data_IF_799320499034
#
_entry.id   IF_799320499034
#
_cell.length_a   1.000
_cell.length_b   1.000
_cell.length_c   1.000
_cell.angle_alpha   90.00
_cell.angle_beta   90.00
_cell.angle_gamma   90.00
#
_symmetry.space_group_name_H-M   'P 1'
#
loop_
_entity.id
_entity.type
_entity.pdbx_description
1 polymer ?
#
# COMPACT_ATOMS: atom_id res chain seq x y z
N UNK A 1 5.39 42.19 -25.78
CA UNK A 1 6.91 41.51 -24.76
C UNK A 1 6.04 41.27 -23.25
N UNK A 2 5.65 39.58 -23.36
CA UNK A 2 4.76 39.12 -22.54
C UNK A 2 5.51 38.08 -21.87
N UNK A 3 5.83 38.51 -20.31
CA UNK A 3 6.83 37.46 -19.48
C UNK A 3 5.40 36.53 -19.26
N UNK A 4 5.47 35.04 -19.71
CA UNK A 4 4.53 34.32 -18.99
C UNK A 4 5.71 33.03 -18.14
N UNK A 5 5.63 33.24 -16.76
CA UNK A 5 6.59 32.31 -16.02
C UNK A 5 6.32 31.49 -15.87
N UNK A 6 6.88 30.16 -15.42
CA UNK A 6 6.90 28.54 -15.69
C UNK A 6 5.86 28.11 -14.22
N UNK A 7 5.06 28.30 -13.62
CA UNK A 7 4.39 28.07 -12.02
C UNK A 7 3.40 27.07 -12.28
N UNK A 8 2.91 26.60 -13.45
CA UNK A 8 1.90 25.07 -13.13
C UNK A 8 2.67 24.06 -13.49
N UNK A 9 3.34 23.88 -13.80
CA UNK A 9 4.09 22.15 -13.63
C UNK A 9 4.45 21.43 -12.50
N UNK A 10 4.52 22.74 -11.46
CA UNK A 10 5.05 21.82 -9.96
C UNK A 10 3.86 21.14 -8.98
N UNK A 11 2.63 21.44 -9.05
CA UNK A 11 1.77 21.32 -8.53
C UNK A 11 0.85 19.65 -9.22
N UNK A 12 1.03 19.73 -10.73
CA UNK A 12 0.61 18.39 -11.41
C UNK A 12 1.71 17.16 -10.70
N UNK A 13 2.76 17.56 -10.81
CA UNK A 13 3.63 16.27 -10.67
C UNK A 13 4.33 16.38 -9.55
N UNK A 14 4.10 17.17 -8.50
CA UNK A 14 3.49 16.71 -6.79
C UNK A 14 1.98 15.85 -6.79
N UNK A 15 1.22 15.82 -7.35
CA UNK A 15 0.43 15.17 -7.36
C UNK A 15 0.25 13.90 -7.76
N UNK A 16 1.73 13.55 -8.82
CA UNK A 16 1.59 11.89 -9.20
C UNK A 16 2.65 11.37 -8.48
N UNK A 17 3.08 11.64 -7.12
CA UNK A 17 4.00 11.03 -6.62
C UNK A 17 2.92 10.83 -4.76
N UNK A 18 2.10 10.24 -5.24
CA UNK A 18 1.30 10.13 -3.87
C UNK A 18 0.63 8.57 -3.95
N UNK A 19 1.69 7.78 -3.65
CA UNK A 19 1.71 5.92 -2.74
C UNK A 19 2.30 5.38 -3.13
N UNK A 20 3.15 5.30 -3.91
CA UNK A 20 4.46 4.41 -4.03
C UNK A 20 5.81 5.12 -3.80
N UNK A 21 6.02 4.53 -2.26
CA UNK A 21 7.06 5.12 -1.87
C UNK A 21 8.35 4.38 -2.68
N UNK A 22 8.92 4.62 -3.56
CA UNK A 22 10.07 3.81 -4.54
C UNK A 22 11.74 4.34 -4.15
N UNK A 23 11.96 3.67 -2.53
CA UNK A 23 13.33 3.91 -2.13
C UNK A 23 14.12 3.14 -2.56
N UNK A 24 15.40 3.01 -2.94
CA UNK A 24 16.37 2.15 -3.14
C UNK A 24 16.36 1.82 -4.54
N UNK A 25 16.50 2.60 -5.25
CA UNK A 25 16.68 2.96 -6.88
C UNK A 25 15.34 2.06 -7.76
N UNK A 26 14.23 2.33 -7.03
CA UNK A 26 13.10 1.66 -8.14
C UNK A 26 12.67 3.33 -8.92
N UNK A 27 12.15 3.46 -10.06
CA UNK A 27 11.81 4.17 -11.06
C UNK A 27 9.66 4.05 -10.60
N UNK A 28 8.82 5.78 -10.62
CA UNK A 28 7.63 5.36 -10.86
C UNK A 28 7.56 5.47 -12.67
N UNK A 29 6.93 4.06 -13.28
CA UNK A 29 6.63 4.48 -14.49
C UNK A 29 5.14 4.52 -14.34
N UNK A 30 5.50 4.46 -16.11
CA UNK A 30 3.32 4.25 -16.42
C UNK A 30 3.37 2.27 -17.05
N UNK A 31 2.27 2.10 -17.28
CA UNK A 31 1.72 1.16 -17.67
C UNK A 31 2.38 0.69 -19.01
N UNK A 32 2.56 1.46 -19.73
CA UNK A 32 3.36 1.62 -21.25
C UNK A 32 4.79 1.11 -20.98
N UNK A 33 5.47 1.54 -20.10
CA UNK A 33 6.87 1.58 -19.32
C UNK A 33 7.05 -0.41 -19.07
N UNK A 34 5.88 -0.46 -18.24
CA UNK A 34 6.03 -2.08 -17.40
C UNK A 34 5.96 -3.20 -18.81
N UNK A 35 4.63 -2.32 -19.71
CA UNK A 35 4.60 -3.38 -20.87
C UNK A 35 5.85 -3.73 -21.97
N UNK A 36 7.20 -2.62 -21.70
CA UNK A 36 7.91 -3.30 -22.56
C UNK A 36 9.53 -3.80 -21.43
N UNK A 37 8.61 -4.19 -20.62
CA UNK A 37 9.72 -4.93 -19.23
C UNK A 37 10.16 -6.18 -20.09
N UNK A 38 11.11 -7.18 -20.54
CA UNK A 38 11.58 -8.04 -20.82
C UNK A 38 10.83 -9.39 -19.88
N UNK A 39 10.38 -10.02 -20.20
CA UNK A 39 9.96 -11.60 -19.29
C UNK A 39 11.28 -12.68 -19.86
N UNK A 40 12.12 -12.85 -18.76
CA UNK A 40 13.30 -13.96 -18.70
C UNK A 40 12.45 -15.38 -19.00
N UNK A 41 13.78 -16.08 -19.72
CA UNK A 41 12.87 -17.27 -20.21
C UNK A 41 12.67 -18.50 -19.04
N UNK A 42 11.52 -18.66 -19.32
CA UNK A 42 11.29 -19.97 -17.84
C UNK A 42 12.42 -21.20 -17.98
N UNK A 43 12.36 -21.99 -16.94
CA UNK A 43 12.57 -23.07 -16.41
C UNK A 43 11.50 -24.43 -16.53
N UNK A 44 11.98 -25.61 -16.41
CA UNK A 44 10.84 -26.48 -16.15
C UNK A 44 10.08 -25.95 -14.99
N UNK A 45 10.61 -25.63 -13.77
CA UNK A 45 10.00 -25.35 -12.44
C UNK A 45 9.60 -23.99 -12.30
N UNK A 46 9.78 -22.85 -12.95
CA UNK A 46 9.60 -21.80 -13.25
C UNK A 46 9.25 -21.02 -13.89
N UNK A 47 7.86 -20.76 -14.30
CA UNK A 47 7.28 -19.87 -15.28
C UNK A 47 7.30 -18.58 -15.21
N UNK A 48 8.26 -17.31 -15.42
CA UNK A 48 8.01 -16.04 -15.17
C UNK A 48 6.50 -15.61 -15.72
N UNK A 49 5.73 -14.96 -14.86
CA UNK A 49 4.76 -13.77 -15.73
C UNK A 49 5.39 -12.52 -16.07
N UNK A 50 4.80 -11.88 -17.01
CA UNK A 50 5.41 -10.58 -17.60
C UNK A 50 4.37 -9.93 -16.62
N UNK A 51 5.27 -8.80 -16.42
CA UNK A 51 4.79 -7.59 -15.03
C UNK A 51 3.18 -7.36 -16.02
N UNK A 52 3.12 -6.89 -16.96
CA UNK A 52 1.66 -6.19 -17.81
C UNK A 52 0.60 -7.40 -17.34
N UNK A 53 0.75 -8.20 -17.77
CA UNK A 53 -0.34 -9.47 -17.65
C UNK A 53 -0.64 -9.69 -16.43
N UNK A 54 -0.16 -9.62 -15.52
CA UNK A 54 -0.20 -9.27 -14.26
C UNK A 54 -1.36 -8.13 -13.78
N UNK A 55 -0.88 -7.09 -14.17
CA UNK A 55 -1.81 -5.85 -14.33
C UNK A 55 -2.80 -6.25 -14.98
N UNK A 56 -2.88 -6.55 -16.29
CA UNK A 56 -4.22 -6.72 -17.42
C UNK A 56 -4.94 -7.94 -16.27
N UNK A 57 -4.86 -9.01 -16.21
CA UNK A 57 -5.86 -9.92 -14.89
C UNK A 57 -5.99 -9.20 -14.13
N UNK A 58 -5.67 -8.31 -13.28
CA UNK A 58 -6.00 -7.56 -12.24
C UNK A 58 -7.26 -6.93 -12.59
N UNK A 59 -7.34 -5.88 -13.77
CA UNK A 59 -7.57 -4.73 -14.38
C UNK A 59 -9.01 -5.63 -14.73
N UNK A 60 -9.25 -6.97 -15.65
CA UNK A 60 -10.26 -7.21 -15.85
C UNK A 60 -11.11 -7.83 -14.98
N UNK A 61 -10.09 -8.29 -13.70
CA UNK A 61 -11.20 -8.93 -13.01
C UNK A 61 -11.85 -8.02 -12.20
N UNK A 62 -11.35 -6.74 -11.79
CA UNK A 62 -12.13 -5.59 -11.05
C UNK A 62 -12.86 -5.13 -12.07
N UNK A 63 -12.56 -4.94 -13.02
CA UNK A 63 -13.79 -4.36 -14.11
C UNK A 63 -14.68 -5.49 -14.21
N UNK A 64 -14.97 -7.16 -14.15
CA UNK A 64 -16.06 -7.56 -14.52
C UNK A 64 -16.70 -7.90 -12.60
N UNK A 65 -15.97 -7.16 -11.71
CA UNK A 65 -16.63 -7.39 -10.31
C UNK A 65 -17.02 -5.68 -10.61
N UNK A 66 -17.33 -5.16 -11.84
CA UNK A 66 -17.82 -3.49 -12.05
C UNK A 66 -17.66 -2.82 -10.83
N UNK A 67 -16.39 -2.89 -10.51
CA UNK A 67 -15.31 -1.84 -9.90
C UNK A 67 -14.62 -1.20 -10.78
N UNK A 68 -14.33 -0.07 -10.83
CA UNK A 68 -13.60 1.46 -11.52
C UNK A 68 -12.20 1.71 -10.84
N UNK A 69 -11.49 1.27 -11.44
CA UNK A 69 -10.07 1.79 -11.42
C UNK A 69 -10.21 3.28 -11.80
N UNK A 70 -9.60 4.43 -10.78
CA UNK A 70 -9.68 5.84 -10.77
C UNK A 70 -8.14 6.00 -10.66
N UNK A 71 -7.34 5.35 -10.22
CA UNK A 71 -5.89 6.11 -10.31
C UNK A 71 -5.27 4.89 -10.37
N UNK A 72 -3.76 4.91 -11.13
CA UNK A 72 -3.03 3.33 -10.91
C UNK A 72 -1.98 4.11 -10.85
N UNK A 73 -0.75 3.31 -10.13
CA UNK A 73 0.63 3.70 -10.14
C UNK A 73 1.48 2.43 -9.79
N UNK A 74 2.45 2.74 -10.75
CA UNK A 74 3.40 1.77 -11.23
C UNK A 74 4.94 2.03 -10.77
N UNK A 75 5.68 1.28 -10.18
CA UNK A 75 7.49 1.34 -9.97
C UNK A 75 8.07 -0.04 -10.34
N UNK A 76 8.70 0.26 -10.85
CA UNK A 76 9.97 -0.51 -11.24
C UNK A 76 11.53 -0.67 -10.72
N UNK A 77 12.05 -1.61 -9.83
CA UNK A 77 13.20 -1.84 -9.42
C UNK A 77 13.91 -2.93 -10.29
N UNK A 78 15.30 -2.60 -9.62
CA UNK A 78 16.27 -3.95 -9.71
C UNK A 78 15.97 -3.90 -11.60
N UNK A 79 16.21 -2.48 -12.34
CA UNK A 79 16.66 -2.96 -13.49
C UNK A 79 15.35 -3.73 -14.53
N UNK A 80 14.34 -3.71 -13.94
CA UNK A 80 12.97 -4.00 -13.88
C UNK A 80 12.40 -5.67 -13.50
N UNK A 81 13.35 -6.35 -13.03
CA UNK A 81 13.10 -7.31 -12.60
C UNK A 81 12.33 -7.08 -10.86
N UNK A 82 11.95 -5.97 -11.02
CA UNK A 82 10.64 -6.11 -9.62
C UNK A 82 9.48 -5.02 -9.62
N UNK A 83 8.32 -5.40 -10.42
CA UNK A 83 7.07 -4.90 -10.15
C UNK A 83 6.24 -4.32 -8.96
N UNK A 84 6.00 -3.19 -8.40
CA UNK A 84 4.67 -2.86 -7.44
C UNK A 84 4.20 -2.34 -8.49
N UNK A 85 2.91 -1.67 -7.56
CA UNK A 85 1.81 -1.36 -7.87
C UNK A 85 0.62 -1.11 -7.32
N UNK A 86 -0.04 0.20 -7.39
CA UNK A 86 -1.30 0.32 -6.63
C UNK A 86 -2.30 1.11 -7.33
N UNK A 87 -3.28 0.18 -7.62
CA UNK A 87 -4.86 0.45 -8.42
C UNK A 87 -5.96 0.90 -7.11
N UNK A 88 -6.41 2.46 -7.75
CA UNK A 88 -7.28 2.90 -6.54
C UNK A 88 -8.62 2.74 -7.06
N UNK A 89 -9.61 1.79 -6.59
CA UNK A 89 -11.00 1.52 -6.92
C UNK A 89 -11.77 2.65 -6.10
N UNK A 90 -12.87 2.88 -6.88
CA UNK A 90 -13.87 3.92 -6.68
C UNK A 90 -15.56 3.01 -6.05
N UNK A 91 -15.54 2.43 -4.98
CA UNK A 91 -16.06 1.32 -4.15
C UNK A 91 -16.12 1.82 -2.54
N UNK A 92 -15.68 3.14 -2.31
CA UNK A 92 -15.57 3.14 -1.24
C UNK A 92 -17.28 4.23 -0.57
N UNK A 93 -17.52 3.70 0.67
CA UNK A 93 -18.73 4.92 0.92
C UNK A 93 -18.17 5.67 2.14
N UNK A 94 -17.15 5.85 1.99
CA UNK A 94 -16.23 7.12 3.33
C UNK A 94 -15.71 7.98 2.15
N UNK A 95 -15.66 9.09 2.58
CA UNK A 95 -15.21 10.49 2.17
C UNK A 95 -13.57 10.65 2.77
N UNK A 96 -13.56 9.79 3.71
CA UNK A 96 -11.64 10.07 3.92
C UNK A 96 -11.15 8.99 3.41
N UNK A 97 -11.29 8.05 2.90
CA UNK A 97 -10.28 7.20 2.32
C UNK A 97 -10.61 6.68 0.55
N UNK A 98 -9.91 5.84 0.16
CA UNK A 98 -10.33 5.59 -1.24
C UNK A 98 -9.61 3.87 -0.79
N UNK A 99 -10.49 2.98 -1.34
CA UNK A 99 -9.99 1.40 -1.17
C UNK A 99 -8.93 1.49 -2.34
N UNK A 100 -8.15 0.76 -2.46
CA UNK A 100 -7.08 0.20 -3.44
C UNK A 100 -6.07 -1.23 -3.05
N UNK A 101 -6.32 -1.34 -4.21
CA UNK A 101 -4.98 -3.29 -4.50
C UNK A 101 -3.96 -2.60 -4.81
N UNK A 102 -2.59 -3.42 -4.04
CA UNK A 102 -1.44 -3.69 -3.71
C UNK A 102 -1.27 -4.80 -4.56
N UNK A 103 -0.33 -4.89 -5.83
CA UNK A 103 0.37 -5.60 -6.66
C UNK A 103 1.84 -5.59 -6.43
N UNK A 104 2.03 -6.93 -6.38
CA UNK A 104 3.53 -7.25 -6.88
C UNK A 104 4.18 -8.35 -7.73
N UNK A 105 5.31 -8.28 -8.38
CA UNK A 105 5.42 -9.42 -9.35
C UNK A 105 6.97 -9.07 -9.02
N UNK A 106 7.62 -10.59 -9.41
CA UNK A 106 9.17 -10.27 -9.75
C UNK A 106 10.00 -11.14 -11.20
N UNK A 107 10.83 -11.11 -11.30
CA UNK A 107 11.36 -11.61 -12.50
C UNK A 107 12.82 -12.81 -11.92
N UNK A 108 13.14 -12.03 -11.15
CA UNK A 108 14.44 -12.34 -10.16
C UNK A 108 13.86 -13.09 -9.19
N UNK A 109 12.86 -14.23 -9.03
CA UNK A 109 12.45 -15.20 -8.11
C UNK A 109 12.47 -14.55 -6.07
N UNK A 110 12.69 -13.33 -6.37
CA UNK A 110 12.73 -12.82 -4.88
C UNK A 110 11.20 -12.95 -4.61
N UNK A 111 10.13 -12.69 -4.62
CA UNK A 111 9.12 -12.95 -4.28
C UNK A 111 7.69 -13.52 -5.61
N UNK A 112 6.59 -13.86 -5.10
CA UNK A 112 5.70 -14.82 -5.78
C UNK A 112 4.84 -13.27 -6.04
N UNK A 113 4.15 -13.34 -7.59
CA UNK A 113 2.51 -12.77 -7.45
C UNK A 113 1.97 -12.48 -6.12
N UNK A 114 1.62 -11.03 -5.75
CA UNK A 114 1.02 -11.07 -4.85
C UNK A 114 -0.28 -9.93 -5.06
N UNK A 115 -1.54 -9.92 -4.57
CA UNK A 115 -2.45 -8.77 -4.46
C UNK A 115 -2.99 -8.62 -3.30
N UNK A 116 -3.06 -7.27 -2.49
CA UNK A 116 -3.52 -7.03 -1.08
C UNK A 116 -4.59 -6.17 -0.93
N UNK A 117 -5.48 -5.84 -0.33
CA UNK A 117 -6.61 -4.88 -0.33
C UNK A 117 -6.10 -4.03 0.79
N UNK A 118 -6.12 -2.73 0.44
CA UNK A 118 -5.58 -1.27 1.18
C UNK A 118 -6.59 -0.56 0.83
N UNK A 119 -6.48 0.67 1.94
CA UNK A 119 -7.05 1.86 1.50
C UNK A 119 -6.14 3.30 1.90
N UNK A 120 -5.79 4.12 0.72
CA UNK A 120 -5.52 5.12 0.32
C UNK A 120 -6.58 6.16 1.58
N UNK A 121 -5.63 6.85 2.24
CA UNK A 121 -5.78 8.46 2.89
C UNK A 121 -6.58 9.90 2.16
N UNK A 122 -7.37 10.12 1.83
CA UNK A 122 -7.53 11.27 0.82
C UNK A 122 -7.01 12.51 1.21
N UNK A 123 -6.33 12.77 2.31
CA UNK A 123 -5.86 14.10 2.54
C UNK A 123 -3.79 13.91 2.68
N UNK A 124 -3.40 13.16 2.38
CA UNK A 124 -2.27 13.20 3.12
C UNK A 124 -1.63 11.63 1.97
N UNK A 125 -2.27 11.12 1.02
CA UNK A 125 -1.61 9.64 0.56
C UNK A 125 -0.94 8.93 1.74
N UNK A 126 -1.24 8.28 2.72
CA UNK A 126 -0.73 7.42 3.34
C UNK A 126 -2.01 6.25 3.34
N UNK A 127 -1.14 5.47 3.16
CA UNK A 127 -1.93 3.52 2.65
C UNK A 127 -1.84 2.78 3.72
N UNK A 128 -2.75 2.24 4.10
CA UNK A 128 -2.81 0.98 5.20
C UNK A 128 -3.16 -0.35 3.92
N UNK A 129 -2.74 -0.90 4.36
CA UNK A 129 -2.55 -2.40 4.01
C UNK A 129 -3.10 -3.63 4.21
N UNK A 130 -4.32 -4.19 4.28
CA UNK A 130 -4.76 -5.41 4.70
C UNK A 130 -3.71 -6.31 4.72
N UNK A 131 -3.05 -6.99 6.09
CA UNK A 131 -1.76 -7.48 6.03
C UNK A 131 -1.87 -9.12 5.09
N UNK A 132 -2.93 -9.44 4.50
CA UNK A 132 -3.21 -10.55 4.04
C UNK A 132 -2.67 -10.77 2.01
N UNK A 133 -1.66 -11.34 1.89
CA UNK A 133 -1.77 -11.15 0.37
C UNK A 133 -2.35 -12.44 0.25
N UNK A 134 -3.18 -12.18 -0.37
CA UNK A 134 -3.86 -13.08 -0.86
C UNK A 134 -3.65 -14.30 -2.15
N UNK A 135 -2.61 -14.04 -2.68
CA UNK A 135 -2.11 -14.74 -3.82
C UNK A 135 0.03 -15.04 -3.47
N UNK A 136 0.12 -16.21 -3.06
CA UNK A 136 1.55 -16.30 -3.12
C UNK A 136 1.60 -17.56 -4.01
N UNK A 137 1.15 -17.42 -5.00
CA UNK A 137 1.43 -18.80 -6.33
C UNK A 137 3.26 -18.44 -7.20
N UNK A 138 3.82 -19.71 -6.99
CA UNK A 138 5.36 -19.20 -7.71
C UNK A 138 4.49 -19.46 -9.02
N UNK A 139 4.82 -18.77 -9.94
CA UNK A 139 4.93 -18.77 -11.30
C UNK A 139 3.66 -19.08 -12.45
N UNK A 140 2.64 -19.67 -12.96
CA UNK A 140 1.50 -20.08 -13.51
C UNK A 140 1.10 -19.88 -14.76
N UNK A 141 0.65 -20.74 -15.83
CA UNK A 141 0.17 -20.40 -16.58
C UNK A 141 -0.82 -19.42 -16.96
N UNK A 142 -0.90 -18.31 -18.26
CA UNK A 142 -1.90 -17.34 -18.28
C UNK A 142 -3.45 -17.67 -17.66
N UNK A 143 -3.89 -19.00 -18.32
CA UNK A 143 -5.22 -19.19 -17.30
C UNK A 143 -5.31 -19.16 -16.11
N UNK A 144 -4.52 -20.15 -15.49
CA UNK A 144 -4.10 -20.10 -13.76
C UNK A 144 -3.84 -19.08 -13.47
N UNK A 145 -3.47 -17.79 -13.70
CA UNK A 145 -3.16 -16.16 -13.76
C UNK A 145 -4.67 -15.39 -13.49
N UNK A 146 -5.42 -16.07 -14.47
CA UNK A 146 -6.60 -15.06 -14.30
C UNK A 146 -7.74 -15.66 -12.69
N UNK A 147 -8.21 -17.18 -12.85
CA UNK A 147 -8.59 -17.87 -12.29
C UNK A 147 -7.94 -17.40 -10.77
N UNK A 148 -6.96 -17.46 -10.16
CA UNK A 148 -6.38 -16.90 -8.71
C UNK A 148 -6.33 -15.48 -8.48
N UNK A 149 -6.19 -14.69 -9.52
CA UNK A 149 -6.99 -12.85 -9.78
C UNK A 149 -8.56 -12.95 -9.77
N UNK A 150 -9.62 -13.65 -9.82
CA UNK A 150 -10.71 -13.66 -9.28
C UNK A 150 -11.18 -14.71 -8.78
N UNK A 151 -10.39 -15.22 -7.99
CA UNK A 151 -10.78 -16.00 -6.30
C UNK A 151 -10.18 -14.75 -5.25
N UNK A 152 -8.92 -14.37 -6.02
CA UNK A 152 -8.52 -13.34 -4.83
C UNK A 152 -8.98 -11.83 -4.99
N UNK A 153 -9.74 -11.29 -6.16
CA UNK A 153 -10.39 -10.37 -6.09
C UNK A 153 -12.07 -10.66 -5.21
N UNK A 154 -12.49 -11.71 -5.21
CA UNK A 154 -13.57 -12.19 -4.50
C UNK A 154 -13.20 -11.93 -2.83
N UNK A 155 -11.85 -12.34 -2.45
CA UNK A 155 -11.36 -12.33 -1.34
C UNK A 155 -11.11 -10.84 -0.70
N UNK A 156 -10.78 -10.19 -1.33
CA UNK A 156 -10.32 -8.71 -1.18
C UNK A 156 -11.72 -7.20 -0.97
N UNK A 157 -12.83 -8.15 -1.46
CA UNK A 157 -13.74 -7.51 -0.80
C UNK A 157 -14.55 -7.70 0.67
N UNK A 158 -14.22 -9.23 1.38
CA UNK A 158 -14.25 -9.11 2.88
C UNK A 158 -12.99 -9.07 3.38
N UNK A 159 -11.90 -8.46 2.78
CA UNK A 159 -11.17 -7.79 3.46
C UNK A 159 -10.75 -6.06 3.45
N UNK A 160 -11.52 -5.82 2.51
CA UNK A 160 -11.85 -4.86 2.64
C UNK A 160 -13.01 -4.05 3.88
N UNK A 161 -13.95 -4.73 3.65
CA UNK A 161 -14.73 -4.83 4.60
C UNK A 161 -14.23 -4.67 6.09
N UNK A 162 -13.63 -5.46 6.44
CA UNK A 162 -12.92 -5.69 7.51
C UNK A 162 -11.97 -4.21 7.87
N UNK A 163 -11.32 -3.91 6.71
CA UNK A 163 -10.36 -3.02 6.65
C UNK A 163 -11.15 -1.09 7.07
N UNK A 164 -12.52 -1.31 6.52
CA UNK A 164 -12.63 -0.40 6.85
C UNK A 164 -13.72 -0.38 8.52
N UNK A 165 -14.25 -1.05 8.57
CA UNK A 165 -14.67 -1.59 9.80
C UNK A 165 -13.66 -1.23 11.31
N UNK A 166 -12.38 -1.25 11.30
CA UNK A 166 -11.38 -1.45 12.21
C UNK A 166 -11.06 0.17 11.73
N UNK A 167 -11.15 0.74 10.51
CA UNK A 167 -10.47 2.17 10.77
C UNK A 167 -11.34 3.16 11.43
N UNK A 168 -12.95 2.72 11.10
CA UNK A 168 -13.94 3.64 11.93
C UNK A 168 -13.51 3.95 13.46
N UNK A 169 -13.70 2.56 13.45
CA UNK A 169 -13.70 1.67 15.23
C UNK A 169 -12.66 2.53 15.90
N UNK A 170 -11.29 2.89 15.25
CA UNK A 170 -10.26 3.58 15.08
C UNK A 170 -10.12 5.14 15.49
N UNK A 171 -11.43 5.71 14.86
CA UNK A 171 -11.33 7.20 14.49
C UNK A 171 -11.99 7.50 16.16
N UNK A 172 -13.01 6.56 16.84
CA UNK A 172 -13.47 7.03 17.89
C UNK A 172 -12.69 6.56 19.36
N UNK A 173 -12.13 5.34 19.24
CA UNK A 173 -11.18 5.18 20.22
C UNK A 173 -9.68 6.08 20.13
N UNK A 174 -10.15 6.85 21.38
CA UNK A 174 -9.08 7.73 22.17
C UNK A 174 -7.89 7.26 22.90
N UNK A 175 -6.54 7.63 22.72
CA UNK A 175 -5.52 7.13 23.51
C UNK A 175 -5.97 7.94 24.86
N UNK A 176 -5.38 7.61 26.20
CA UNK A 176 -5.43 7.58 27.10
C UNK A 176 -4.67 9.37 27.64
N UNK A 177 -3.50 9.28 27.09
CA UNK A 177 -2.63 9.90 27.42
C UNK A 177 -1.56 9.96 26.30
N UNK A 178 -0.29 10.94 26.78
CA UNK A 178 1.06 10.72 26.03
C UNK A 178 1.50 9.49 26.11
N UNK A 179 1.90 9.26 27.31
CA UNK A 179 2.44 7.60 28.05
C UNK A 179 1.72 6.69 27.57
N UNK A 180 0.74 6.67 27.10
CA UNK A 180 0.11 5.64 26.66
C UNK A 180 0.68 5.81 24.95
N UNK A 181 0.25 6.90 24.21
CA UNK A 181 0.81 6.78 22.64
C UNK A 181 2.50 6.49 22.48
N UNK A 182 3.26 6.86 23.32
CA UNK A 182 4.93 6.25 23.70
C UNK A 182 4.78 5.24 23.85
N UNK A 183 3.97 4.15 25.05
CA UNK A 183 4.25 2.85 24.86
C UNK A 183 3.96 2.11 23.77
N UNK A 184 2.94 2.50 23.05
CA UNK A 184 2.68 2.03 21.92
C UNK A 184 3.79 1.67 20.99
N UNK A 185 3.85 3.22 20.52
CA UNK A 185 5.16 3.17 19.92
C UNK A 185 6.62 2.91 19.93
N UNK A 186 7.17 2.48 21.36
CA UNK A 186 7.93 1.60 22.10
C UNK A 186 7.84 0.37 21.57
N UNK A 187 6.48 -0.63 21.48
CA UNK A 187 6.02 -1.42 21.53
C UNK A 187 6.33 -2.14 19.99
N UNK A 188 6.01 -0.72 19.34
CA UNK A 188 5.59 -1.03 17.70
C UNK A 188 6.96 -1.04 17.19
N UNK A 189 8.12 -0.21 17.66
CA UNK A 189 9.50 -1.34 17.02
C UNK A 189 10.21 -1.83 17.98
N UNK A 190 9.71 -2.46 19.28
CA UNK A 190 10.20 -4.09 19.21
C UNK A 190 9.30 -5.01 18.46
N UNK A 191 8.23 -4.67 17.59
CA UNK A 191 8.14 -5.82 17.00
C UNK A 191 8.18 -5.44 15.49
N UNK A 192 9.61 -4.41 15.17
CA UNK A 192 9.79 -4.03 14.10
C UNK A 192 8.87 -3.41 13.12
N UNK A 193 7.47 -3.26 13.46
CA UNK A 193 7.15 -1.89 13.07
C UNK A 193 8.04 -0.81 12.27
N UNK A 194 8.54 -0.42 13.26
CA UNK A 194 9.61 0.73 12.43
C UNK A 194 10.98 0.34 13.66
N UNK A 195 11.52 1.17 12.69
CA UNK A 195 13.30 1.61 13.26
C UNK A 195 13.11 2.09 14.71
N UNK A 196 14.05 1.42 15.65
CA UNK A 196 14.40 2.65 17.20
C UNK A 196 13.99 3.73 16.99
N UNK A 197 15.14 4.24 15.93
CA UNK A 197 15.55 5.48 15.57
C UNK A 197 14.11 6.67 14.98
N UNK A 198 13.25 5.90 14.60
CA UNK A 198 11.18 6.74 14.19
C UNK A 198 10.66 6.42 15.35
N UNK A 199 10.75 6.30 16.79
CA UNK A 199 10.33 6.31 17.99
C UNK A 199 9.36 8.42 18.01
N UNK A 200 10.61 8.67 17.95
CA UNK A 200 10.73 10.20 18.11
C UNK A 200 9.70 10.71 17.18
N UNK A 201 10.71 10.58 16.10
CA UNK A 201 9.32 11.02 14.68
C UNK A 201 8.48 10.81 14.47
N UNK A 202 7.73 9.19 14.87
CA UNK A 202 6.32 8.75 14.77
C UNK A 202 5.42 9.77 16.31
N UNK A 203 5.82 10.02 17.12
CA UNK A 203 5.38 10.51 18.32
C UNK A 203 5.63 12.25 17.90
N UNK A 204 6.50 12.91 17.55
CA UNK A 204 6.15 13.99 17.17
C UNK A 204 5.08 14.59 15.51
N UNK A 205 4.88 13.56 15.01
CA UNK A 205 3.74 13.77 13.81
C UNK A 205 3.00 13.06 14.36
N UNK A 206 2.63 12.71 15.41
CA UNK A 206 1.37 12.21 16.57
C UNK A 206 0.78 13.31 17.53
N UNK A 207 1.62 14.52 17.59
CA UNK A 207 1.54 14.99 18.79
C UNK A 207 1.38 16.65 17.75
N UNK A 208 1.93 16.74 16.81
CA UNK A 208 1.81 17.98 15.50
C UNK A 208 1.58 17.53 14.53
N UNK A 209 0.82 16.65 13.89
CA UNK A 209 0.50 15.67 12.46
C UNK A 209 0.02 17.20 11.69
N UNK A 210 0.67 16.73 10.22
CA UNK A 210 0.88 18.02 9.24
C UNK A 210 -0.52 17.83 8.28
N UNK A 211 -1.75 17.06 8.36
CA UNK A 211 -2.94 17.31 8.09
C UNK A 211 -3.68 17.61 10.11
N UNK A 212 -4.63 18.55 9.87
CA UNK A 212 -5.55 18.95 11.31
C UNK A 212 -6.71 17.72 10.86
N UNK A 213 -6.96 16.76 10.00
CA UNK A 213 -7.54 15.95 10.45
C UNK A 213 -7.26 14.77 11.46
N UNK A 214 -6.07 14.53 11.40
CA UNK A 214 -5.11 13.89 12.80
C UNK A 214 -4.97 14.01 13.95
N UNK A 215 -5.40 15.51 14.19
CA UNK A 215 -5.00 16.68 15.45
C UNK A 215 -5.79 15.56 17.35
N UNK A 216 -7.03 14.78 16.48
CA UNK A 216 -7.24 14.39 17.90
C UNK A 216 -6.64 12.78 18.08
N UNK A 217 -6.15 12.69 19.48
CA UNK A 217 -5.50 11.91 19.89
C UNK A 217 -6.24 10.53 19.90
N UNK A 218 -6.46 9.82 18.85
CA UNK A 218 -6.86 8.47 18.41
C UNK A 218 -6.22 7.62 17.67
N UNK A 219 -6.37 6.14 18.06
CA UNK A 219 -5.71 5.08 17.45
C UNK A 219 -5.40 5.30 15.89
N UNK A 220 -6.73 6.10 14.93
CA UNK A 220 -6.59 6.21 14.28
C UNK A 220 -5.11 7.46 13.80
N UNK A 221 -5.16 8.50 14.16
CA UNK A 221 -4.12 9.54 14.29
C UNK A 221 -2.92 9.04 14.47
N UNK A 222 -2.74 7.78 15.49
CA UNK A 222 -1.57 7.08 15.69
C UNK A 222 -1.35 6.27 14.70
N UNK A 223 -1.91 5.63 14.03
CA UNK A 223 -1.40 4.51 12.76
C UNK A 223 -1.23 5.39 11.84
N UNK A 224 -1.89 7.08 11.43
CA UNK A 224 -1.55 7.91 10.35
C UNK A 224 -0.27 8.44 10.46
N UNK A 225 0.46 8.50 11.88
CA UNK A 225 1.61 9.06 12.45
C UNK A 225 2.59 7.94 11.64
N UNK A 226 2.42 6.60 12.43
CA UNK A 226 3.36 5.85 11.43
C UNK A 226 3.62 5.21 10.35
N UNK A 227 2.26 5.37 9.69
CA UNK A 227 2.49 5.62 8.10
C UNK A 227 3.10 6.58 7.15
N UNK A 228 2.77 8.20 7.75
CA UNK A 228 3.83 8.93 7.39
C UNK A 228 5.21 8.85 7.69
N UNK A 229 5.83 8.31 8.83
CA UNK A 229 7.45 8.33 9.05
C UNK A 229 7.93 7.26 8.32
N UNK A 230 7.13 5.53 8.16
CA UNK A 230 7.72 4.43 7.16
C UNK A 230 7.52 4.98 5.95
N UNK A 231 7.23 6.31 4.71
CA UNK A 231 7.19 6.20 3.87
C UNK A 231 8.59 6.27 2.82
N UNK A 232 9.44 6.65 4.13
CA UNK A 232 11.09 6.97 3.54
C UNK A 232 11.91 5.33 3.34
N UNK A 233 11.00 4.46 3.34
CA UNK A 233 11.80 3.30 3.87
C UNK A 233 11.76 2.36 2.30
N UNK A 234 12.79 1.65 2.37
CA UNK A 234 12.46 0.37 1.17
C UNK A 234 11.58 -0.25 1.35
N UNK A 235 11.20 -0.67 -0.89
CA UNK A 235 10.06 -1.01 -0.97
C UNK A 235 9.82 -2.63 0.37
N UNK A 236 10.58 -3.20 0.30
CA UNK A 236 11.18 -4.78 0.84
C UNK A 236 10.82 -4.42 2.75
N UNK A 237 11.75 -2.86 2.91
CA UNK A 237 11.06 -2.69 4.78
C UNK A 237 9.88 -2.59 4.92
N UNK A 238 8.98 -1.42 3.72
CA UNK A 238 7.72 -1.07 3.96
C UNK A 238 7.00 -2.18 3.73
N UNK A 239 6.85 -3.15 3.07
CA UNK A 239 6.17 -4.62 3.08
C UNK A 239 5.99 -5.45 4.56
N UNK A 240 7.52 -5.19 5.03
CA UNK A 240 7.25 -5.47 6.37
C UNK A 240 6.79 -4.76 7.53
N UNK A 241 7.33 -3.29 7.14
CA UNK A 241 6.28 -2.65 8.30
C UNK A 241 4.97 -2.68 8.46
N UNK A 242 4.46 -2.55 6.85
CA UNK A 242 2.77 -2.92 6.94
C UNK A 242 2.39 -3.96 7.57
N UNK A 243 3.06 -5.12 7.22
CA UNK A 243 2.37 -6.55 7.84
C UNK A 243 2.55 -6.32 9.60
N UNK A 244 3.55 -5.74 10.00
CA UNK A 244 3.70 -5.67 11.65
C UNK A 244 2.76 -4.96 12.05
N UNK A 245 2.39 -3.42 11.22
CA UNK A 245 1.50 -2.15 11.50
C UNK A 245 0.01 -2.96 11.38
N UNK A 246 -0.23 -4.01 10.65
CA UNK A 246 -1.89 -4.19 10.11
C UNK A 246 -2.14 -5.42 11.77
N UNK A 247 -0.91 -6.79 12.04
CA UNK A 247 -1.04 -7.13 13.34
C UNK A 247 -1.01 -5.82 14.35
N UNK A 248 -0.57 -4.78 14.79
CA UNK A 248 -0.43 -4.09 15.89
C UNK A 248 -1.50 -3.59 16.13
N UNK A 249 -2.48 -2.91 14.73
CA UNK A 249 -3.77 -2.52 15.04
C UNK A 249 -4.68 -3.09 14.70
N UNK A 250 -4.85 -4.39 14.31
CA UNK A 250 -5.83 -5.23 14.31
C UNK A 250 -6.41 -4.88 12.55
N UNK A 251 -5.43 -4.42 11.57
CA UNK A 251 -6.45 -4.17 10.51
C UNK A 251 -6.85 -5.51 10.09
N UNK A 252 -6.48 -6.94 10.09
CA UNK A 252 -6.83 -8.11 9.57
C UNK A 252 -8.10 -8.39 10.39
N UNK A 253 -8.30 -7.45 11.10
CA UNK A 253 -9.82 -7.72 12.06
C UNK A 253 -9.81 -8.67 13.36
N UNK A 254 -8.31 -8.87 13.19
CA UNK A 254 -7.54 -9.93 14.74
C UNK A 254 -7.69 -8.86 15.87
N UNK A 255 -7.31 -9.55 16.96
CA UNK A 255 -7.28 -8.81 18.43
C UNK A 255 -5.83 -7.86 18.12
N UNK A 256 -5.61 -6.68 18.16
CA UNK A 256 -4.71 -5.62 17.93
C UNK A 256 -3.40 -6.30 19.13
N UNK A 257 -2.14 -6.30 18.65
CA UNK A 257 -1.28 -6.66 19.27
C UNK A 257 -0.71 -5.54 20.28
N UNK A 258 -1.16 -4.34 19.69
CA UNK A 258 -0.88 -2.93 20.75
C UNK A 258 -1.64 -2.75 22.26
N UNK A 259 -2.91 -3.17 21.86
CA UNK A 259 -3.59 -2.91 22.70
C UNK A 259 -4.49 -4.14 23.46
#
# INVERSE_FOLDING_TARGET
>A
MSLCGPVQKSNMERRLNMGLCMSGGGQIVDRQTVAMVDTPIGTESWKPVPHIEVIDAVTEVVKAHKWEITEEQFGLAREGQKLFGVMKINKSSCLDWTRCIGLRNSHDKSFSVGLSAGISVMVCSNMAFGGTTIIKRRHTSRIELAQLVDVAVNELENEFLILEKVCEEMKVLYLKDDDEARSRIVRAAEIGAINSSDIVPVFREFKQPRHEEFSEPTRWSLLNAFTETIKKYTPQRLDYSYSALNRAFGLDGNRPELW
#
